data_IF_659195618158
#
_entry.id   IF_659195618158
#
_cell.length_a   1.000
_cell.length_b   1.000
_cell.length_c   1.000
_cell.angle_alpha   90.00
_cell.angle_beta   90.00
_cell.angle_gamma   90.00
#
_symmetry.space_group_name_H-M   'P 1'
#
loop_
_entity.id
_entity.type
_entity.pdbx_description
1 polymer ?
#
# COMPACT_ATOMS: atom_id res chain seq x y z
N UNK A 1 4.68 -0.16 22.38
CA UNK A 1 3.83 0.24 20.57
C UNK A 1 2.98 -1.01 19.84
N UNK A 2 2.27 -0.63 18.98
CA UNK A 2 1.37 -2.00 18.52
C UNK A 2 2.32 -2.21 17.23
N UNK A 3 2.27 -3.87 16.80
CA UNK A 3 2.32 -4.00 15.72
C UNK A 3 2.21 -3.21 14.72
N UNK A 4 1.01 -2.14 14.75
CA UNK A 4 0.21 -1.25 13.92
C UNK A 4 1.51 0.17 13.50
N UNK A 5 2.19 0.24 14.90
CA UNK A 5 2.73 1.70 14.76
C UNK A 5 4.07 1.43 14.50
N UNK A 6 4.64 0.07 14.60
CA UNK A 6 6.03 -0.50 14.18
C UNK A 6 5.86 -0.52 12.15
N UNK A 7 4.75 -1.13 11.89
CA UNK A 7 4.33 -0.96 10.53
C UNK A 7 4.60 0.32 9.83
N UNK A 8 4.19 1.21 10.68
CA UNK A 8 3.63 2.98 9.99
C UNK A 8 5.18 3.25 10.03
N UNK A 9 5.61 3.34 10.81
CA UNK A 9 6.89 3.81 11.10
C UNK A 9 7.64 3.22 10.31
N UNK A 10 7.98 2.00 10.24
CA UNK A 10 9.08 1.51 8.62
C UNK A 10 8.00 1.71 7.52
N UNK A 11 7.18 2.15 7.62
CA UNK A 11 6.49 2.37 5.79
C UNK A 11 7.02 4.21 5.37
N UNK A 12 6.63 5.09 6.89
CA UNK A 12 7.33 6.08 6.87
C UNK A 12 8.66 6.58 6.36
N UNK A 13 9.90 5.46 7.15
CA UNK A 13 11.30 5.12 6.70
C UNK A 13 12.06 5.22 4.99
N UNK A 14 10.89 4.40 4.84
CA UNK A 14 10.79 3.57 3.31
C UNK A 14 10.51 4.72 2.57
N UNK A 15 9.35 5.25 2.55
CA UNK A 15 8.69 6.28 1.94
C UNK A 15 9.94 7.20 1.83
N UNK A 16 10.19 7.73 2.92
CA UNK A 16 11.22 8.90 3.06
C UNK A 16 12.62 8.82 1.67
N UNK A 17 13.57 7.20 2.45
CA UNK A 17 14.25 6.88 1.57
C UNK A 17 13.61 6.67 -0.26
N UNK A 18 12.46 6.17 -0.67
CA UNK A 18 12.34 6.24 -2.20
C UNK A 18 12.20 7.50 -2.43
N UNK A 19 11.61 8.79 -1.58
CA UNK A 19 11.30 10.01 -2.43
C UNK A 19 12.36 10.47 -2.71
N UNK A 20 13.52 9.89 -1.54
CA UNK A 20 15.32 10.68 -2.08
C UNK A 20 15.74 10.13 -2.97
N UNK A 21 15.31 9.15 -3.20
CA UNK A 21 16.15 7.99 -4.52
C UNK A 21 15.29 8.51 -5.61
N UNK A 22 14.21 8.59 -5.72
CA UNK A 22 13.41 9.04 -7.03
C UNK A 22 13.33 10.16 -7.00
N UNK A 23 13.49 11.18 -6.54
CA UNK A 23 13.65 12.69 -7.17
C UNK A 23 14.96 13.47 -7.17
N UNK A 24 16.20 12.64 -6.55
CA UNK A 24 17.56 13.26 -6.50
C UNK A 24 17.75 12.74 -8.12
N UNK A 25 17.22 11.96 -9.04
CA UNK A 25 18.00 11.71 -10.29
C UNK A 25 17.33 11.65 -11.53
N UNK A 26 16.39 12.88 -11.60
CA UNK A 26 15.37 13.21 -13.01
C UNK A 26 15.95 13.61 -13.81
N UNK A 27 17.16 14.07 -13.93
CA UNK A 27 18.23 14.18 -15.29
C UNK A 27 19.07 13.49 -16.02
N UNK A 28 19.54 11.88 -15.54
CA UNK A 28 19.56 11.25 -16.48
C UNK A 28 19.32 9.68 -15.56
N UNK A 29 18.16 9.72 -15.61
CA UNK A 29 17.54 8.31 -15.08
C UNK A 29 17.97 6.97 -16.84
N UNK A 30 18.75 6.24 -16.31
CA UNK A 30 19.20 5.48 -16.67
C UNK A 30 17.86 4.17 -16.52
N UNK A 31 17.93 2.89 -17.80
CA UNK A 31 17.19 1.94 -17.59
C UNK A 31 16.74 0.92 -16.26
N UNK A 32 18.15 1.08 -15.87
CA UNK A 32 18.55 0.46 -14.15
C UNK A 32 18.08 1.44 -13.45
N UNK A 33 17.99 2.59 -13.45
CA UNK A 33 17.67 3.58 -12.78
C UNK A 33 16.52 3.65 -12.50
N UNK A 34 15.74 3.32 -13.39
CA UNK A 34 14.35 3.02 -13.79
C UNK A 34 14.05 1.83 -13.60
N UNK A 35 14.38 0.85 -13.49
CA UNK A 35 14.18 -0.14 -12.79
C UNK A 35 14.29 -0.33 -11.56
N UNK A 36 15.30 0.11 -11.04
CA UNK A 36 15.46 0.24 -9.78
C UNK A 36 14.27 1.05 -8.44
N UNK A 37 13.89 1.90 -9.31
CA UNK A 37 13.07 2.81 -8.92
C UNK A 37 11.32 2.31 -8.89
N UNK A 38 11.27 1.90 -9.71
CA UNK A 38 10.01 1.17 -10.10
C UNK A 38 10.03 0.06 -8.99
N UNK A 39 10.88 -0.91 -8.55
CA UNK A 39 11.08 -1.97 -7.41
C UNK A 39 10.95 -1.38 -5.64
N UNK A 40 12.09 0.01 -5.80
CA UNK A 40 11.47 0.47 -4.61
C UNK A 40 10.13 1.30 -4.33
N UNK A 41 9.26 1.71 -5.31
CA UNK A 41 8.00 2.02 -5.23
C UNK A 41 7.13 0.84 -5.33
N UNK A 42 7.48 -0.17 -5.97
CA UNK A 42 6.51 -1.53 -5.44
C UNK A 42 6.77 -2.26 -4.27
N UNK A 43 8.15 -2.52 -3.52
CA UNK A 43 8.01 -2.61 -2.31
C UNK A 43 7.19 -1.43 -0.85
N UNK A 44 7.49 -0.09 -1.45
CA UNK A 44 6.29 0.63 -0.58
C UNK A 44 5.25 0.36 -0.75
N UNK A 45 4.40 0.08 -1.76
CA UNK A 45 3.31 -0.67 -1.93
C UNK A 45 2.66 -1.54 -0.98
N UNK A 46 4.06 -2.73 -1.39
CA UNK A 46 3.63 -3.95 -0.46
C UNK A 46 3.50 -3.63 0.88
N UNK A 47 4.35 -2.78 1.21
CA UNK A 47 3.90 -2.26 3.22
C UNK A 47 2.59 -1.95 3.21
N UNK A 48 1.96 -0.72 2.54
CA UNK A 48 1.24 -0.32 2.54
C UNK A 48 -0.52 -1.21 2.45
N UNK A 49 -0.26 -2.03 1.01
CA UNK A 49 -1.50 -3.22 1.33
C UNK A 49 -1.23 -4.11 2.35
N UNK A 50 -0.48 -4.64 3.37
CA UNK A 50 -0.38 -5.19 4.25
C UNK A 50 -0.66 -4.29 5.46
N UNK A 51 -0.78 -3.27 5.65
CA UNK A 51 -0.90 -2.56 6.93
C UNK A 51 -2.79 -2.12 6.52
N UNK A 52 -2.68 -1.70 5.16
CA UNK A 52 -4.32 -1.84 4.94
C UNK A 52 -5.55 -3.04 4.98
N UNK A 53 -4.64 -4.12 4.79
CA UNK A 53 -5.19 -5.19 4.86
C UNK A 53 -5.42 -6.10 6.13
N UNK A 54 -4.84 -5.48 7.30
CA UNK A 54 -4.66 -5.58 8.93
C UNK A 54 -5.91 -4.69 9.18
N UNK A 55 -5.89 -3.78 8.73
CA UNK A 55 -6.70 -2.59 9.24
C UNK A 55 -7.96 -3.10 8.98
N UNK A 56 -8.03 -3.53 7.71
CA UNK A 56 -9.81 -3.70 7.65
C UNK A 56 -10.42 -5.35 8.48
N UNK A 57 -9.21 -6.16 8.33
CA UNK A 57 -9.36 -7.43 9.33
C UNK A 57 -10.01 -6.79 10.93
N UNK A 58 -9.31 -5.95 11.26
CA UNK A 58 -9.68 -5.25 12.41
C UNK A 58 -11.05 -4.77 12.47
N UNK A 59 -11.01 -3.80 11.41
CA UNK A 59 -12.24 -3.14 10.78
C UNK A 59 -13.44 -4.24 11.02
N UNK A 60 -13.14 -5.51 10.63
CA UNK A 60 -14.55 -6.56 10.15
C UNK A 60 -14.58 -6.80 11.64
N UNK A 61 -13.44 -7.37 12.34
CA UNK A 61 -13.86 -8.10 13.91
C UNK A 61 -14.56 -6.71 14.92
N UNK A 62 -14.29 -5.21 14.58
CA UNK A 62 -15.54 -4.12 15.11
C UNK A 62 -16.36 -4.20 14.73
N UNK A 63 -17.05 -4.78 13.30
CA UNK A 63 -18.17 -4.70 12.73
C UNK A 63 -19.00 -5.91 13.57
N UNK A 64 -18.18 -6.99 13.71
CA UNK A 64 -18.71 -8.42 14.35
C UNK A 64 -19.32 -7.91 15.72
N UNK A 65 -18.69 -7.44 16.12
CA UNK A 65 -18.93 -7.39 18.01
C UNK A 65 -19.93 -6.11 17.80
N UNK A 66 -19.96 -4.87 17.06
CA UNK A 66 -21.00 -4.24 17.14
C UNK A 66 -22.52 -4.63 16.53
N UNK A 67 -22.37 -5.66 15.40
CA UNK A 67 -23.47 -6.26 15.24
C UNK A 67 -24.47 -7.20 16.25
N UNK A 68 -23.22 -7.86 16.59
CA UNK A 68 -23.49 -9.33 17.97
C UNK A 68 -23.97 -8.45 19.31
N UNK A 69 -23.81 -7.27 19.68
CA UNK A 69 -24.03 -6.62 21.02
C UNK A 69 -24.39 -5.84 21.37
N UNK A 70 -25.15 -4.91 20.21
CA UNK A 70 -25.77 -3.38 20.64
C UNK A 70 -26.62 -3.30 19.83
N UNK A 71 -27.93 -2.31 20.12
CA UNK A 71 -28.75 -2.24 19.01
C UNK A 71 -28.14 -1.27 17.70
N UNK A 72 -28.23 -1.60 16.67
CA UNK A 72 -27.52 -0.54 15.50
C UNK A 72 -27.87 0.92 15.77
N UNK A 73 -26.50 1.39 16.13
CA UNK A 73 -26.56 2.92 15.93
C UNK A 73 -25.31 3.94 15.18
N UNK A 74 -24.95 4.88 15.05
CA UNK A 74 -24.33 5.52 13.97
C UNK A 74 -22.73 4.60 13.86
N UNK A 75 -22.55 4.01 14.66
CA UNK A 75 -21.27 3.13 14.52
C UNK A 75 -21.18 2.68 13.67
N UNK A 76 -22.28 1.83 13.43
CA UNK A 76 -22.29 0.52 12.11
C UNK A 76 -21.95 0.97 11.38
N UNK A 77 -22.75 2.04 10.64
CA UNK A 77 -23.03 3.13 9.72
C UNK A 77 -21.37 3.38 9.14
N UNK A 78 -20.54 3.83 10.65
CA UNK A 78 -19.45 4.09 9.92
C UNK A 78 -18.46 3.28 9.90
N UNK A 79 -18.73 2.15 10.28
CA UNK A 79 -17.45 0.81 10.10
C UNK A 79 -17.89 0.34 8.64
N UNK A 80 -19.00 0.37 8.39
CA UNK A 80 -19.87 -0.12 6.70
C UNK A 80 -18.68 0.65 6.13
N UNK A 81 -18.83 2.25 6.22
CA UNK A 81 -18.42 2.86 5.51
C UNK A 81 -16.58 2.90 4.89
N UNK A 82 -16.12 2.79 6.28
CA UNK A 82 -14.64 2.92 6.94
C UNK A 82 -14.36 1.44 5.57
N UNK A 83 -15.54 0.13 5.72
CA UNK A 83 -14.84 -1.10 4.90
C UNK A 83 -15.03 -0.49 3.69
N UNK A 84 -15.58 -0.35 3.33
CA UNK A 84 -16.30 0.46 1.60
C UNK A 84 -14.88 1.22 1.40
N UNK A 85 -14.28 2.38 1.84
CA UNK A 85 -13.27 2.89 1.27
C UNK A 85 -11.90 2.08 1.75
N UNK A 86 -12.12 0.89 2.63
CA UNK A 86 -10.17 0.27 2.67
C UNK A 86 -10.25 -0.91 1.67
N UNK A 87 -11.73 -1.26 1.43
CA UNK A 87 -11.67 -2.21 0.20
C UNK A 87 -11.55 -1.48 -1.07
N UNK A 88 -11.91 -0.14 -1.93
CA UNK A 88 -11.09 0.17 -2.45
C UNK A 88 -10.07 0.59 -2.76
N UNK A 89 -9.72 1.09 -1.81
CA UNK A 89 -8.30 1.54 -1.45
C UNK A 89 -7.21 0.40 -1.65
N UNK A 90 -7.57 -0.99 -0.68
CA UNK A 90 -7.05 -2.08 -1.24
C UNK A 90 -6.94 -2.60 -2.55
N UNK A 91 -7.75 -2.85 -3.13
CA UNK A 91 -7.82 -2.50 -4.85
C UNK A 91 -7.01 -1.95 -5.73
N UNK A 92 -7.12 -1.14 -5.23
CA UNK A 92 -6.38 0.63 -6.12
C UNK A 92 -4.82 0.06 -5.49
N UNK A 93 -4.47 -0.92 -4.44
CA UNK A 93 -2.94 -0.85 -4.50
C UNK A 93 -2.45 -2.11 -5.29
N UNK A 94 -3.45 -3.38 -5.61
CA UNK A 94 -3.57 -4.57 -5.83
C UNK A 94 -3.07 -3.80 -7.78
N UNK A 95 -4.05 -3.14 -8.00
CA UNK A 95 -3.80 -2.82 -9.41
C UNK A 95 -2.39 -1.78 -9.95
N UNK A 96 -2.03 -0.79 -8.63
CA UNK A 96 -1.01 0.04 -8.48
C UNK A 96 0.67 -0.90 -9.09
N UNK A 97 0.43 -2.05 -8.08
CA UNK A 97 1.75 -3.37 -7.98
C UNK A 97 1.60 -3.82 -9.25
N UNK A 98 0.60 -4.50 -9.77
CA UNK A 98 0.43 -4.84 -11.09
C UNK A 98 0.88 -4.14 -12.43
N UNK A 99 0.44 -2.80 -12.36
CA UNK A 99 1.15 -2.31 -13.66
C UNK A 99 2.88 -1.91 -13.29
N UNK A 100 2.85 -1.86 -11.72
CA UNK A 100 4.57 -1.58 -11.72
C UNK A 100 5.63 -2.77 -12.02
N UNK A 101 4.75 -4.10 -11.79
CA UNK A 101 5.52 -5.67 -12.04
C UNK A 101 5.45 -5.65 -13.26
N UNK A 102 4.38 -4.97 -14.45
CA UNK A 102 4.56 -5.26 -15.80
C UNK A 102 5.49 -4.31 -16.58
N UNK A 103 5.52 -2.97 -15.61
CA UNK A 103 6.73 -2.19 -16.18
C UNK A 103 7.65 -2.50 -15.89
N UNK A 104 8.29 -3.53 -14.99
CA UNK A 104 9.92 -3.80 -14.55
C UNK A 104 9.91 -5.08 -15.60
N UNK A 105 9.01 -5.69 -15.99
CA UNK A 105 9.48 -6.94 -16.93
C UNK A 105 9.56 -5.91 -18.37
N UNK A 106 9.08 -5.10 -18.77
CA UNK A 106 9.42 -4.51 -19.66
C UNK A 106 10.36 -3.79 -19.50
N UNK A 107 11.00 -3.19 -18.64
CA UNK A 107 12.25 -2.76 -18.23
C UNK A 107 13.28 -3.53 -18.50
N UNK A 108 12.94 -4.47 -18.08
CA UNK A 108 14.24 -5.95 -17.66
C UNK A 108 14.30 -6.89 -19.16
N UNK A 109 13.03 -6.42 -20.14
CA UNK A 109 13.16 -6.75 -21.77
C UNK A 109 13.92 -5.75 -22.34
N UNK A 110 13.69 -4.27 -22.08
CA UNK A 110 14.85 -3.39 -22.85
C UNK A 110 16.63 -3.61 -22.77
N UNK A 111 16.82 -4.00 -21.35
CA UNK A 111 17.95 -4.06 -20.47
C UNK A 111 18.74 -5.41 -21.66
N UNK A 112 17.88 -6.31 -22.21
CA UNK A 112 18.33 -7.24 -22.80
C UNK A 112 18.75 -7.44 -24.32
N UNK A 113 18.05 -6.57 -24.65
CA UNK A 113 18.34 -6.35 -26.31
C UNK A 113 16.99 -7.62 -26.36
#
# INVERSE_FOLDING_TARGET
MSELDRALGALRERVEAVSSAVSDDTDELTLAGAGQAVEMVTDVLDLVWNIVGTVMERTEQIRELEVTGQPPGSGVELVETALVHLDYGHKGLEVARHLLGTAREDLLRAERG
#
